data_IF_516682480906
#
_entry.id   IF_516682480906
#
_cell.length_a   1.000
_cell.length_b   1.000
_cell.length_c   1.000
_cell.angle_alpha   90.00
_cell.angle_beta   90.00
_cell.angle_gamma   90.00
#
_symmetry.space_group_name_H-M   'P 1'
#
loop_
_entity.id
_entity.type
_entity.pdbx_description
1 polymer ?
#
# COMPACT_ATOMS: atom_id res chain seq x y z
N UNK A 1 10.49 -3.96 -17.00
CA UNK A 1 11.30 -3.37 -16.76
C UNK A 1 11.58 -2.03 -16.46
N UNK A 2 11.31 -1.16 -18.10
CA UNK A 2 11.58 0.26 -18.40
C UNK A 2 10.59 1.10 -16.89
N UNK A 3 9.63 0.30 -17.16
CA UNK A 3 8.24 1.13 -16.17
C UNK A 3 8.86 1.38 -14.60
N UNK A 4 9.42 0.22 -14.21
CA UNK A 4 10.00 0.39 -12.75
C UNK A 4 10.98 0.95 -12.66
N UNK A 5 12.05 1.45 -13.47
CA UNK A 5 13.03 1.97 -13.73
C UNK A 5 12.92 3.58 -13.59
N UNK A 6 12.47 3.77 -14.43
CA UNK A 6 11.33 5.69 -14.31
C UNK A 6 10.72 5.40 -13.36
N UNK A 7 10.05 4.90 -12.53
CA UNK A 7 9.30 5.14 -11.45
C UNK A 7 10.46 5.21 -10.48
N UNK A 8 11.49 4.34 -10.32
CA UNK A 8 12.55 5.07 -9.22
C UNK A 8 13.03 6.30 -9.30
N UNK A 9 13.40 6.79 -10.91
CA UNK A 9 13.99 7.77 -11.26
C UNK A 9 12.99 9.14 -11.02
N UNK A 10 11.56 9.25 -11.36
CA UNK A 10 10.90 10.12 -10.57
C UNK A 10 10.42 10.40 -9.40
N UNK A 11 10.30 9.08 -8.82
CA UNK A 11 9.75 9.74 -7.10
C UNK A 11 10.76 8.88 -6.06
N UNK A 12 11.68 8.29 -6.86
CA UNK A 12 12.83 8.12 -5.62
C UNK A 12 12.55 6.87 -4.83
N UNK A 13 13.30 5.89 -4.20
CA UNK A 13 13.43 4.61 -3.23
C UNK A 13 12.28 4.70 -2.35
N UNK A 14 12.85 5.97 -1.40
CA UNK A 14 12.36 6.37 -0.18
C UNK A 14 10.49 6.81 -0.51
N UNK A 15 10.02 7.68 -1.69
CA UNK A 15 9.34 7.89 -1.91
C UNK A 15 8.17 6.78 -1.95
N UNK A 16 9.01 5.80 -3.29
CA UNK A 16 7.86 4.43 -3.35
C UNK A 16 7.72 3.62 -2.20
N UNK A 17 8.47 3.08 -1.21
CA UNK A 17 8.37 2.24 0.20
C UNK A 17 7.30 2.98 0.90
N UNK A 18 7.21 4.50 1.27
CA UNK A 18 6.21 5.46 1.71
C UNK A 18 5.00 4.66 1.13
N UNK A 19 4.48 5.09 -0.32
CA UNK A 19 3.44 5.29 -0.81
C UNK A 19 3.01 4.04 -1.52
N UNK A 20 1.42 4.36 -1.90
CA UNK A 20 0.47 3.24 -2.87
C UNK A 20 0.50 3.69 -4.22
N UNK A 21 0.24 2.92 -5.09
CA UNK A 21 -0.48 3.42 -5.91
C UNK A 21 -1.41 4.43 -6.24
N UNK A 22 -2.51 3.71 -5.69
CA UNK A 22 -4.17 4.09 -5.32
C UNK A 22 -4.35 4.65 -3.89
N UNK A 23 -3.57 4.62 -2.71
CA UNK A 23 -4.16 4.82 -1.56
C UNK A 23 -4.90 3.55 -0.67
N UNK A 24 -4.77 2.52 -1.09
CA UNK A 24 -5.88 1.64 -0.66
C UNK A 24 -5.51 0.81 0.39
N UNK A 25 -6.26 0.06 1.44
CA UNK A 25 -5.49 -1.27 1.93
C UNK A 25 -6.18 -2.32 1.37
N UNK A 26 -5.04 -3.32 1.37
CA UNK A 26 -5.56 -4.85 0.55
C UNK A 26 -6.35 -4.85 1.67
N UNK A 27 -7.45 -5.63 0.90
CA UNK A 27 -8.61 -6.45 1.13
C UNK A 27 -8.01 -7.56 1.94
N UNK A 28 -7.34 -8.31 1.42
CA UNK A 28 -6.97 -9.48 2.12
C UNK A 28 -6.22 -9.41 3.52
N UNK A 29 -5.06 -8.17 3.80
CA UNK A 29 -4.26 -8.18 5.14
C UNK A 29 -4.49 -7.34 5.67
N UNK A 30 -5.50 -6.58 5.49
CA UNK A 30 -5.99 -4.66 5.90
C UNK A 30 -4.94 -4.13 6.48
N UNK A 31 -3.58 -4.37 5.94
CA UNK A 31 -2.57 -3.45 6.13
C UNK A 31 -3.15 -1.72 6.16
N UNK A 32 -2.38 -1.11 6.35
CA UNK A 32 -2.14 0.84 7.00
C UNK A 32 -2.58 0.93 5.95
N UNK A 33 -3.49 1.99 5.16
CA UNK A 33 -3.20 2.15 3.76
C UNK A 33 -1.87 3.03 3.82
N UNK A 34 -1.28 3.19 2.73
CA UNK A 34 -0.61 4.22 2.33
C UNK A 34 -0.96 5.59 1.43
N UNK A 35 -0.41 6.59 1.59
CA UNK A 35 -0.73 7.73 0.80
C UNK A 35 -0.96 7.21 -0.81
N UNK A 36 -1.70 7.46 -1.82
CA UNK A 36 -1.39 7.47 -2.66
C UNK A 36 -0.34 8.05 -3.38
N UNK A 37 0.60 7.98 -4.49
CA UNK A 37 1.44 8.36 -5.14
C UNK A 37 0.84 9.78 -6.30
N UNK A 38 1.87 10.56 -6.14
CA UNK A 38 1.27 11.63 -7.07
C UNK A 38 0.73 11.72 -8.46
N UNK A 39 0.17 11.67 -8.60
CA UNK A 39 -1.43 11.01 -9.94
C UNK A 39 -0.69 11.57 -11.75
N UNK A 40 -0.39 13.01 -11.14
CA UNK A 40 0.48 13.88 -12.71
C UNK A 40 1.86 12.97 -12.82
N UNK A 41 2.20 12.90 -11.67
CA UNK A 41 3.79 11.79 -11.94
C UNK A 41 3.63 10.80 -12.62
N UNK A 42 2.42 10.31 -12.05
CA UNK A 42 2.08 8.81 -12.63
C UNK A 42 1.47 8.27 -14.34
N UNK A 43 0.98 9.58 -14.49
CA UNK A 43 0.39 10.07 -15.82
C UNK A 43 1.88 10.52 -16.56
N UNK A 44 2.82 10.88 -16.39
CA UNK A 44 4.18 11.11 -17.05
C UNK A 44 4.82 10.11 -16.93
N UNK A 45 4.69 9.14 -16.60
CA UNK A 45 5.42 7.48 -15.91
C UNK A 45 4.90 6.87 -17.80
N UNK A 46 3.53 7.25 -17.96
CA UNK A 46 2.83 6.50 -18.99
C UNK A 46 3.18 6.80 -19.73
N UNK A 47 2.99 8.13 -20.23
CA UNK A 47 3.20 9.16 -21.44
C UNK A 47 4.58 8.35 -22.29
N UNK A 48 5.69 8.77 -21.01
CA UNK A 48 7.07 8.53 -20.95
C UNK A 48 6.99 6.88 -21.77
N UNK A 49 6.31 6.06 -20.87
CA UNK A 49 6.82 4.79 -21.72
C UNK A 49 5.98 4.27 -22.75
N UNK A 50 4.38 4.89 -23.41
CA UNK A 50 4.36 4.79 -24.25
C UNK A 50 4.65 5.53 -25.87
N UNK A 51 5.84 6.57 -25.51
CA UNK A 51 6.81 7.04 -26.22
C UNK A 51 7.88 6.03 -26.30
N UNK A 52 8.41 5.49 -25.44
CA UNK A 52 9.84 4.25 -25.42
C UNK A 52 8.72 3.08 -26.49
N UNK A 53 7.61 2.66 -26.22
CA UNK A 53 7.22 1.68 -26.67
C UNK A 53 6.44 1.56 -28.30
N UNK A 54 6.00 3.21 -28.62
CA UNK A 54 5.87 3.51 -30.22
C UNK A 54 7.51 3.87 -30.66
N UNK A 55 8.14 4.26 -30.35
CA UNK A 55 9.43 4.56 -30.96
C UNK A 55 10.70 3.63 -31.02
N UNK A 56 10.67 2.96 -29.95
CA UNK A 56 11.70 1.96 -29.25
C UNK A 56 11.42 0.58 -30.02
N UNK A 57 10.34 0.20 -29.60
CA UNK A 57 9.85 -0.86 -29.44
C UNK A 57 9.01 -1.06 -31.27
N UNK A 58 8.51 -0.09 -31.71
CA UNK A 58 7.72 0.21 -33.06
C UNK A 58 6.24 -0.49 -33.09
N UNK A 59 6.01 -0.90 -31.49
CA UNK A 59 4.53 -0.73 -31.13
C UNK A 59 3.09 -0.14 -31.58
N UNK A 60 1.89 -0.48 -31.99
CA UNK A 60 0.98 0.39 -32.66
C UNK A 60 -0.44 -0.25 -32.41
N UNK A 61 -1.44 0.42 -32.27
CA UNK A 61 -2.60 -0.33 -32.46
C UNK A 61 -3.35 -0.76 -30.83
N UNK A 62 -3.69 -2.17 -30.52
CA UNK A 62 -4.34 -2.34 -29.50
C UNK A 62 -3.47 -2.83 -29.03
N UNK A 63 -2.09 -3.31 -29.16
CA UNK A 63 -1.33 -4.08 -28.40
C UNK A 63 -0.52 -2.92 -27.10
N UNK A 64 -0.52 -2.22 -28.33
CA UNK A 64 0.50 -0.55 -27.94
C UNK A 64 -0.35 -0.33 -26.34
N UNK A 65 -1.91 -0.15 -26.63
CA UNK A 65 -2.84 0.45 -25.30
C UNK A 65 -3.04 -0.53 -23.97
N UNK A 66 -2.88 -1.99 -24.64
CA UNK A 66 -2.98 -3.02 -23.51
C UNK A 66 -1.63 -2.89 -23.08
N UNK A 67 -0.67 -2.81 -23.19
CA UNK A 67 0.58 -2.80 -22.41
C UNK A 67 0.90 -1.61 -21.99
N UNK A 68 0.35 -0.25 -22.67
CA UNK A 68 0.52 1.24 -21.69
C UNK A 68 -0.56 0.94 -21.04
N UNK A 69 -1.03 0.60 -20.67
CA UNK A 69 -2.15 0.60 -19.04
C UNK A 69 -1.77 -0.75 -18.35
N UNK A 70 -0.30 -1.48 -19.02
CA UNK A 70 -0.12 -2.18 -17.07
C UNK A 70 0.96 -1.37 -16.55
N UNK A 71 0.70 -0.12 -16.96
CA UNK A 71 2.14 0.90 -16.28
C UNK A 71 2.03 0.95 -15.00
N UNK A 72 0.83 1.00 -14.00
CA UNK A 72 0.04 0.94 -13.10
C UNK A 72 0.66 -0.36 -12.09
N UNK A 73 0.65 -1.85 -12.91
CA UNK A 73 0.81 -2.85 -12.46
C UNK A 73 2.36 -2.63 -12.02
N UNK A 74 3.09 -2.44 -13.30
CA UNK A 74 4.87 -2.25 -12.98
C UNK A 74 4.78 -1.98 -12.09
N UNK A 75 4.19 -0.59 -11.67
CA UNK A 75 4.67 0.64 -10.50
C UNK A 75 4.72 -0.36 -9.20
N UNK A 76 3.66 -0.69 -8.61
CA UNK A 76 2.92 -1.67 -7.67
C UNK A 76 3.85 -2.93 -7.49
N UNK A 77 4.27 -3.73 -8.26
CA UNK A 77 5.20 -4.81 -8.48
C UNK A 77 6.10 -3.90 -7.77
N UNK A 78 7.19 -3.00 -8.39
CA UNK A 78 8.05 -2.29 -7.83
C UNK A 78 8.47 -1.94 -6.58
N UNK A 79 7.17 -1.66 -6.17
CA UNK A 79 6.79 -0.97 -4.50
C UNK A 79 6.82 -2.02 -3.66
N UNK A 80 5.95 -3.65 -3.97
CA UNK A 80 6.37 -4.67 -3.23
C UNK A 80 7.36 -5.08 -3.18
N UNK A 81 8.18 -4.73 -4.34
CA UNK A 81 9.41 -5.65 -4.58
C UNK A 81 10.98 -4.78 -3.62
N UNK A 82 10.29 -3.43 -3.46
CA UNK A 82 11.04 -2.33 -2.34
C UNK A 82 10.65 -2.76 -0.92
N UNK A 83 9.24 -3.04 -0.47
CA UNK A 83 9.03 -3.08 0.78
C UNK A 83 9.26 -5.14 0.91
N UNK A 84 9.80 -5.22 0.34
CA UNK A 84 9.76 -7.02 0.58
C UNK A 84 10.78 -7.12 1.46
N UNK A 85 10.99 -7.54 2.60
CA UNK A 85 12.57 -7.73 3.05
C UNK A 85 13.37 -8.96 2.22
N UNK A 86 14.71 -8.45 1.80
CA UNK A 86 15.86 -9.39 1.35
C UNK A 86 15.06 -11.39 2.24
N UNK A 87 14.99 -12.01 0.85
CA UNK A 87 14.87 -13.82 1.27
C UNK A 87 15.80 -13.94 2.05
N UNK A 88 15.19 -14.48 3.54
CA UNK A 88 16.38 -14.61 3.77
C UNK A 88 16.79 -16.45 3.48
N UNK A 89 18.17 -16.27 3.64
CA UNK A 89 18.58 -17.69 2.55
C UNK A 89 18.52 -19.30 3.70
N UNK A 90 18.82 -20.23 3.59
CA UNK A 90 18.52 -21.37 4.63
C UNK A 90 20.23 -21.16 5.43
N UNK A 91 20.80 -20.52 4.55
CA UNK A 91 22.18 -20.18 5.98
C UNK A 91 21.94 -19.25 6.78
N UNK A 92 21.09 -18.20 6.61
CA UNK A 92 20.95 -16.94 7.68
C UNK A 92 19.98 -17.67 8.97
N UNK A 93 18.95 -18.79 8.30
CA UNK A 93 18.24 -18.87 9.35
C UNK A 93 18.93 -20.18 10.36
N UNK A 94 19.67 -21.01 9.59
CA UNK A 94 20.64 -21.79 10.11
C UNK A 94 21.54 -20.94 11.62
N UNK A 95 21.83 -19.73 11.11
CA UNK A 95 23.16 -18.69 11.80
C UNK A 95 21.97 -18.57 13.11
N UNK A 96 20.27 -17.60 12.53
CA UNK A 96 19.42 -17.16 13.72
C UNK A 96 19.36 -18.84 14.95
N UNK A 97 18.84 -19.52 14.77
CA UNK A 97 18.97 -20.70 15.16
C UNK A 97 20.71 -20.99 15.93
N UNK A 98 21.51 -21.07 15.27
CA UNK A 98 22.25 -21.62 16.25
C UNK A 98 22.98 -20.22 17.47
N UNK A 99 22.59 -18.84 16.92
CA UNK A 99 22.10 -17.72 18.11
C UNK A 99 21.03 -17.52 19.34
N UNK A 100 20.43 -18.37 18.34
CA UNK A 100 19.08 -18.60 19.81
C UNK A 100 19.61 -19.81 20.82
N UNK A 101 19.69 -20.63 20.22
CA UNK A 101 20.56 -22.17 21.14
C UNK A 101 21.58 -21.31 22.36
N UNK A 102 22.47 -20.81 21.45
CA UNK A 102 23.21 -19.62 22.87
C UNK A 102 22.83 -19.22 23.58
N UNK A 103 21.82 -18.50 23.13
CA UNK A 103 21.37 -17.31 24.61
C UNK A 103 20.42 -18.33 25.28
N UNK A 104 19.56 -19.58 24.74
CA UNK A 104 18.61 -19.81 25.46
C UNK A 104 19.26 -21.03 26.63
N UNK A 105 20.92 -21.41 26.15
CA UNK A 105 21.91 -22.26 27.47
C UNK A 105 22.23 -21.07 28.16
N UNK A 106 22.68 -19.72 27.52
CA UNK A 106 23.39 -19.08 28.99
C UNK A 106 22.35 -18.58 30.18
N UNK A 107 21.21 -18.23 29.44
CA UNK A 107 19.59 -18.08 30.67
C UNK A 107 19.50 -19.46 31.08
N UNK A 108 19.57 -20.52 31.17
CA UNK A 108 19.56 -21.51 31.64
C UNK A 108 20.53 -21.72 32.65
N UNK A 109 21.68 -21.35 32.28
CA UNK A 109 23.33 -21.33 33.46
C UNK A 109 23.36 -20.40 34.38
N UNK A 110 22.79 -19.35 33.95
CA UNK A 110 22.55 -18.04 34.73
C UNK A 110 21.23 -18.26 35.67
N UNK A 111 20.18 -19.42 35.87
CA UNK A 111 18.96 -19.18 36.91
C UNK A 111 19.41 -20.66 37.68
N UNK A 112 20.82 -21.15 37.60
CA UNK A 112 20.58 -22.07 38.63
C UNK A 112 21.35 -21.44 39.93
N UNK A 113 22.05 -20.58 39.90
CA UNK A 113 22.50 -20.19 41.11
C UNK A 113 22.00 -19.11 42.02
N UNK A 114 20.49 -18.90 42.16
CA UNK A 114 20.01 -18.01 43.04
C UNK A 114 18.78 -18.71 43.55
N UNK A 115 19.01 -19.70 44.56
CA UNK A 115 18.30 -20.32 45.26
C UNK A 115 18.34 -20.09 46.85
N UNK A 116 17.92 -18.68 47.08
CA UNK A 116 18.42 -18.49 48.69
C UNK A 116 16.79 -18.43 48.96
N UNK A 117 16.46 -19.19 49.78
CA UNK A 117 14.74 -18.83 50.73
C UNK A 117 15.08 -17.94 51.83
N UNK A 118 14.04 -17.29 51.59
CA UNK A 118 13.76 -16.28 52.40
C UNK A 118 12.21 -16.06 52.50
N UNK A 119 11.40 -16.16 53.27
CA UNK A 119 10.24 -15.84 53.36
C UNK A 119 9.75 -14.54 54.15
N UNK A 120 9.11 -13.58 53.93
CA UNK A 120 7.83 -13.08 54.54
C UNK A 120 7.53 -11.99 53.65
N UNK A 121 6.07 -11.83 53.43
CA UNK A 121 5.18 -10.92 53.23
C UNK A 121 4.95 -10.07 53.87
N UNK A 122 5.07 -8.94 53.72
CA UNK A 122 3.66 -7.41 54.31
C UNK A 122 3.80 -6.45 54.09
N UNK A 123 2.46 -5.36 54.47
CA UNK A 123 2.26 -4.38 54.07
C UNK A 123 2.47 -3.69 52.76
N UNK A 124 1.23 -3.15 52.24
CA UNK A 124 0.27 -2.42 53.02
C UNK A 124 -0.94 -2.38 52.02
N UNK A 125 -2.43 -2.44 52.62
CA UNK A 125 -3.80 -1.72 51.55
C UNK A 125 -3.22 -0.22 52.01
N UNK A 126 -4.09 0.69 50.93
CA UNK A 126 -4.92 1.67 51.19
C UNK A 126 -5.28 2.16 49.72
N UNK A 127 -6.94 2.05 49.60
CA UNK A 127 -7.70 2.61 48.59
C UNK A 127 -7.91 4.25 49.27
N UNK A 128 -7.92 5.30 48.63
CA UNK A 128 -9.59 5.43 48.76
C UNK A 128 -9.92 6.35 47.10
N UNK A 129 -11.46 5.70 46.40
CA UNK A 129 -12.44 6.34 45.71
C UNK A 129 -12.27 7.77 45.42
N UNK A 130 -12.76 7.82 44.36
CA UNK A 130 -13.32 8.98 43.20
C UNK A 130 -13.46 9.01 42.00
N UNK A 131 -14.61 8.51 41.40
CA UNK A 131 -15.77 8.71 41.05
C UNK A 131 -15.26 10.39 40.27
N UNK A 132 -15.67 10.63 39.12
CA UNK A 132 -16.18 11.54 38.43
C UNK A 132 -15.97 10.91 36.67
N UNK A 133 -17.38 10.22 36.52
CA UNK A 133 -18.28 10.80 34.95
C UNK A 133 -17.57 11.46 34.35
N UNK A 134 -17.57 10.92 32.95
CA UNK A 134 -17.82 11.08 31.68
C UNK A 134 -18.85 12.41 31.41
N UNK A 135 -18.87 13.44 30.33
CA UNK A 135 -19.53 12.56 28.76
C UNK A 135 -18.87 12.87 27.84
N UNK A 136 -18.75 12.36 26.75
CA UNK A 136 -19.04 12.58 25.36
C UNK A 136 -19.65 13.96 25.43
N UNK A 137 -18.57 14.23 23.96
CA UNK A 137 -19.32 15.30 23.11
C UNK A 137 -19.06 15.09 21.34
N UNK A 138 -19.67 14.84 21.37
CA UNK A 138 -20.11 14.46 19.43
C UNK A 138 -19.16 15.67 18.45
N UNK A 139 -18.62 15.04 17.60
CA UNK A 139 -18.28 16.01 16.44
C UNK A 139 -19.59 15.66 15.33
N UNK A 140 -20.21 16.74 14.43
CA UNK A 140 -20.78 16.57 13.42
C UNK A 140 -22.15 16.68 13.73
N UNK A 141 -22.90 18.12 12.53
CA UNK A 141 -22.16 18.12 11.16
C UNK A 141 -22.55 19.43 10.60
N UNK A 142 -22.33 20.23 9.71
CA UNK A 142 -22.78 21.43 8.82
C UNK A 142 -22.65 21.23 7.50
N UNK A 143 -23.57 21.50 6.77
CA UNK A 143 -23.77 21.93 5.38
C UNK A 143 -24.50 20.80 4.60
N UNK A 144 -25.60 20.22 4.22
CA UNK A 144 -26.29 21.63 3.32
C UNK A 144 -25.90 21.80 1.92
N UNK A 145 -26.88 21.72 0.77
CA UNK A 145 -27.00 21.63 -0.59
C UNK A 145 -27.20 20.52 -1.16
N UNK A 146 -28.26 19.76 -1.70
CA UNK A 146 -29.11 19.97 -2.89
C UNK A 146 -28.26 20.21 -4.43
N UNK A 147 -28.44 19.17 -4.87
CA UNK A 147 -28.85 19.87 -6.55
C UNK A 147 -29.47 18.33 -7.16
N UNK A 148 -30.99 18.26 -7.52
CA UNK A 148 -31.67 17.49 -8.04
C UNK A 148 -31.11 17.82 -9.89
N UNK A 149 -31.13 17.47 -10.66
CA UNK A 149 -31.42 17.55 -12.04
C UNK A 149 -31.50 16.17 -13.19
N UNK A 150 -32.13 15.91 -13.26
CA UNK A 150 -32.95 15.03 -14.36
C UNK A 150 -32.38 15.49 -15.60
N UNK A 151 -31.72 15.34 -17.22
CA UNK A 151 -32.16 15.51 -18.04
C UNK A 151 -32.24 13.99 -18.59
N UNK A 152 -33.49 13.48 -19.10
CA UNK A 152 -33.49 12.63 -20.24
C UNK A 152 -33.75 13.90 -21.32
N UNK A 153 -33.40 13.68 -22.22
CA UNK A 153 -33.81 13.99 -23.22
C UNK A 153 -33.03 12.99 -25.10
N UNK A 154 -34.59 12.30 -25.51
CA UNK A 154 -34.68 11.71 -26.68
C UNK A 154 -34.27 12.91 -27.96
N UNK A 155 -33.65 12.13 -28.90
CA UNK A 155 -33.75 13.30 -30.23
C UNK A 155 -33.47 12.48 -31.39
N UNK A 156 -34.73 11.99 -31.80
CA UNK A 156 -34.80 11.25 -33.20
C UNK A 156 -34.05 12.29 -33.79
N UNK A 157 -33.49 11.46 -35.30
CA UNK A 157 -33.47 12.20 -36.84
C UNK A 157 -32.74 11.35 -37.29
N UNK A 158 -33.47 10.92 -38.14
CA UNK A 158 -33.80 10.65 -39.37
C UNK A 158 -32.84 10.75 -40.15
N UNK A 159 -32.66 9.59 -41.27
CA UNK A 159 -33.47 9.28 -42.38
C UNK A 159 -32.68 10.71 -43.81
N UNK A 160 -31.62 9.85 -44.41
CA UNK A 160 -31.69 10.30 -45.57
C UNK A 160 -30.61 8.83 -46.58
N UNK A 161 -30.94 8.04 -47.40
CA UNK A 161 -31.35 7.93 -48.42
C UNK A 161 -30.10 8.39 -49.55
N UNK A 162 -29.66 7.85 -50.21
CA UNK A 162 -30.33 6.76 -51.30
C UNK A 162 -29.20 6.55 -52.25
N UNK A 163 -28.95 5.30 -53.24
CA UNK A 163 -28.80 5.03 -54.39
C UNK A 163 -27.19 5.36 -54.81
N UNK A 164 -26.33 4.43 -55.51
CA UNK A 164 -26.68 3.82 -56.46
C UNK A 164 -25.75 4.44 -57.66
N UNK A 165 -25.22 3.86 -58.60
CA UNK A 165 -24.43 3.68 -60.21
C UNK A 165 -22.89 4.02 -59.84
N UNK A 166 -22.07 3.08 -60.50
CA UNK A 166 -22.02 2.59 -61.61
C UNK A 166 -20.41 1.72 -61.65
#
# INVERSE_FOLDING_TARGET
MVVKNIAVSVFGVEYLKSHSVKGKASNKTKSIPRPAIDPTKALAIRDIFEYYLKNEKNMTGQALMIEVDSYEESIRQKISDLIRPPRQTNKDLKKKEAIQKHITKKTSELNKSTNIDNTNPNIHDNLPTGLEKSPVGEVSSSESSSEESDEESNSAGEDSMEQEKK
#
